data_IF_980626555000
#
_entry.id   IF_980626555000
#
_cell.length_a   1.000
_cell.length_b   1.000
_cell.length_c   1.000
_cell.angle_alpha   90.00
_cell.angle_beta   90.00
_cell.angle_gamma   90.00
#
_symmetry.space_group_name_H-M   'P 1'
#
loop_
_entity.id
_entity.type
_entity.pdbx_description
1 polymer ?
#
# COMPACT_ATOMS: atom_id res chain seq x y z
N UNK A 1 6.90 -11.19 10.78
CA UNK A 1 5.33 -11.15 10.51
C UNK A 1 4.95 -9.58 11.27
N UNK A 2 5.12 -8.85 12.43
CA UNK A 2 4.75 -8.14 12.76
C UNK A 2 5.34 -6.40 11.85
N UNK A 3 6.66 -6.80 11.73
CA UNK A 3 6.99 -5.70 10.56
C UNK A 3 6.27 -5.58 9.08
N UNK A 4 6.14 -6.74 8.79
CA UNK A 4 5.24 -6.93 7.74
C UNK A 4 3.84 -6.46 7.62
N UNK A 5 3.05 -6.63 8.85
CA UNK A 5 1.58 -5.92 9.33
C UNK A 5 2.02 -3.70 9.81
N UNK A 6 3.35 -4.28 10.30
CA UNK A 6 3.38 -2.52 10.84
C UNK A 6 3.48 -1.51 9.01
N UNK A 7 4.38 -2.69 7.91
CA UNK A 7 4.69 -1.82 6.83
C UNK A 7 3.43 -1.52 5.92
N UNK A 8 2.77 -2.71 6.22
CA UNK A 8 1.36 -2.33 5.65
C UNK A 8 0.50 -1.61 5.99
N UNK A 9 0.52 -1.11 7.24
CA UNK A 9 -0.53 0.07 7.65
C UNK A 9 0.51 1.27 7.17
N UNK A 10 0.90 1.64 6.95
CA UNK A 10 2.09 2.51 6.91
C UNK A 10 2.36 2.52 4.97
N UNK A 11 1.57 1.95 4.33
CA UNK A 11 1.20 2.19 2.62
C UNK A 11 0.17 2.19 2.75
N UNK A 12 -0.89 1.84 3.68
CA UNK A 12 -2.14 2.23 3.84
C UNK A 12 -2.47 3.24 4.19
N UNK A 13 -1.77 3.77 4.85
CA UNK A 13 -1.90 5.50 4.96
C UNK A 13 -1.04 6.34 3.72
N UNK A 14 -0.05 5.70 3.53
CA UNK A 14 0.41 6.54 2.21
C UNK A 14 -0.57 6.67 0.98
N UNK A 15 -1.39 5.58 0.81
CA UNK A 15 -2.27 5.68 0.02
C UNK A 15 -3.46 6.55 -0.03
N UNK A 16 -3.84 6.22 0.98
CA UNK A 16 -4.95 7.55 1.47
C UNK A 16 -4.75 8.54 1.18
N UNK A 17 -3.46 9.02 1.89
CA UNK A 17 -2.73 10.90 1.76
C UNK A 17 -2.71 11.26 0.27
N UNK A 18 -2.09 9.93 -0.58
CA UNK A 18 -1.83 10.22 -1.89
C UNK A 18 -3.07 10.27 -2.92
N UNK A 19 -4.19 9.34 -2.29
CA UNK A 19 -5.50 9.52 -3.21
C UNK A 19 -6.03 11.29 -2.30
N UNK A 20 -6.00 11.70 -1.42
CA UNK A 20 -6.52 12.97 -1.37
C UNK A 20 -5.46 13.97 -1.87
N UNK A 21 -3.99 14.03 -2.27
CA UNK A 21 -3.45 15.01 -2.61
C UNK A 21 -4.01 14.93 -4.19
N UNK A 22 -3.62 13.38 -4.75
CA UNK A 22 -4.16 13.60 -6.23
C UNK A 22 -5.62 14.24 -6.19
N UNK A 23 -6.66 14.17 -5.45
CA UNK A 23 -8.06 14.62 -5.69
C UNK A 23 -8.03 16.37 -5.47
N UNK A 24 -6.89 16.81 -4.66
CA UNK A 24 -6.84 18.03 -4.32
C UNK A 24 -6.16 18.95 -4.78
N UNK A 25 -5.06 18.37 -5.84
CA UNK A 25 -4.23 18.75 -6.99
C UNK A 25 -4.59 19.29 -7.81
N UNK A 26 -3.98 20.59 -8.22
CA UNK A 26 -4.74 21.69 -9.72
C UNK A 26 -3.93 21.37 -11.05
N UNK A 27 -3.15 20.84 -10.59
CA UNK A 27 -2.12 20.80 -11.77
C UNK A 27 -2.11 18.89 -12.24
N UNK A 28 -1.84 19.09 -13.47
CA UNK A 28 -2.53 17.94 -14.47
C UNK A 28 -0.96 16.29 -13.70
N UNK A 29 -0.11 17.46 -13.93
CA UNK A 29 1.50 16.86 -13.60
C UNK A 29 1.14 15.78 -12.23
N UNK A 30 1.05 17.05 -10.99
CA UNK A 30 1.04 16.39 -9.76
C UNK A 30 0.11 15.21 -10.03
N UNK A 31 -1.23 15.82 -10.61
CA UNK A 31 -2.83 14.47 -10.56
C UNK A 31 -1.83 13.45 -10.55
N UNK A 32 -1.09 13.39 -12.11
CA UNK A 32 -0.59 12.00 -12.66
C UNK A 32 0.73 11.49 -12.00
N UNK A 33 1.36 12.04 -11.28
CA UNK A 33 2.23 11.79 -10.37
C UNK A 33 1.88 10.81 -8.83
N UNK A 34 0.69 11.27 -8.58
CA UNK A 34 0.24 10.71 -7.28
C UNK A 34 -0.58 9.66 -7.74
N UNK A 35 -1.32 9.65 -8.89
CA UNK A 35 -2.36 8.43 -9.04
C UNK A 35 -1.28 7.11 -9.73
N UNK A 36 0.18 7.71 -10.05
CA UNK A 36 1.32 6.82 -10.33
C UNK A 36 1.37 5.79 -8.97
N UNK A 37 1.69 6.94 -7.97
CA UNK A 37 2.13 6.67 -6.36
C UNK A 37 0.82 5.81 -5.75
N UNK A 38 -0.11 6.05 -6.10
CA UNK A 38 -1.17 5.05 -5.65
C UNK A 38 -1.28 3.81 -6.26
N UNK A 39 -1.38 3.60 -7.56
CA UNK A 39 -1.07 2.57 -8.29
C UNK A 39 0.04 1.65 -7.52
N UNK A 40 1.33 2.41 -7.57
CA UNK A 40 2.51 1.23 -6.95
C UNK A 40 2.09 0.81 -5.41
N UNK A 41 2.16 1.81 -4.77
CA UNK A 41 1.70 1.78 -3.27
C UNK A 41 0.75 0.50 -3.34
N UNK A 42 -0.67 0.46 -4.29
CA UNK A 42 -1.46 -0.45 -4.37
C UNK A 42 -1.24 -1.92 -4.71
N UNK A 43 0.11 -2.11 -5.39
CA UNK A 43 0.78 -3.23 -5.55
C UNK A 43 1.50 -3.73 -4.94
N UNK A 44 2.37 -2.84 -4.09
CA UNK A 44 2.96 -3.02 -3.03
C UNK A 44 2.35 -3.97 -1.65
N UNK A 45 1.08 -3.40 -1.49
CA UNK A 45 0.43 -3.13 -0.51
C UNK A 45 -0.41 -5.06 -0.64
N UNK A 46 -0.49 -5.01 -1.47
CA UNK A 46 -1.09 -6.40 -2.40
C UNK A 46 0.01 -7.85 -2.21
N UNK A 47 1.15 -7.12 -2.26
CA UNK A 47 2.56 -8.53 -2.01
C UNK A 47 2.09 -8.39 -0.85
N UNK A 48 2.25 -7.70 0.13
CA UNK A 48 2.52 -7.73 1.37
C UNK A 48 1.63 -8.77 2.29
N UNK A 49 0.03 -8.07 1.67
CA UNK A 49 -0.73 -8.90 2.21
C UNK A 49 -1.11 -10.72 2.02
N UNK A 50 -0.34 -10.76 0.76
CA UNK A 50 -0.14 -12.23 0.44
C UNK A 50 0.62 -12.71 1.32
N UNK A 51 1.86 -12.03 1.39
CA UNK A 51 3.33 -12.50 2.06
C UNK A 51 2.59 -13.09 3.79
N UNK A 52 1.71 -12.07 3.84
CA UNK A 52 1.29 -11.99 5.47
C UNK A 52 0.27 -13.48 5.36
N UNK A 53 -0.34 -13.18 4.51
CA UNK A 53 -1.33 -14.79 4.54
C UNK A 53 -0.64 -16.19 4.30
N UNK A 54 0.50 -15.90 3.80
CA UNK A 54 1.46 -17.01 3.40
C UNK A 54 1.99 -17.38 4.90
N UNK A 55 3.07 -16.57 5.63
CA UNK A 55 3.40 -16.83 6.56
C UNK A 55 2.37 -17.56 7.61
N UNK A 56 1.39 -16.89 7.66
CA UNK A 56 0.12 -17.12 8.47
C UNK A 56 -0.46 -18.65 8.18
N UNK A 57 -0.20 -19.31 7.24
CA UNK A 57 -0.71 -20.82 6.86
C UNK A 57 0.71 -21.75 7.12
N UNK A 58 1.82 -21.30 7.18
CA UNK A 58 3.08 -21.48 7.48
C UNK A 58 3.06 -21.96 8.88
N UNK A 59 2.57 -20.46 9.76
CA UNK A 59 2.65 -20.82 11.12
C UNK A 59 1.84 -21.68 11.94
N UNK A 60 0.51 -21.98 11.28
CA UNK A 60 -0.67 -22.76 11.36
C UNK A 60 -0.65 -24.17 10.81
N UNK A 61 0.64 -24.09 9.80
CA UNK A 61 0.74 -26.10 9.62
C UNK A 61 1.24 -27.03 10.72
N UNK A 62 1.72 -26.12 12.32
CA UNK A 62 2.49 -26.54 12.87
C UNK A 62 1.60 -27.18 13.89
#
# INVERSE_FOLDING_TARGET
MKDMIEHLKTLRAQIAKCEHLQRTSKGKIKRAIFGRLVAHYRVLAGELEQAIAAQAEEDGKK
#
